data_IF_346086726936
#
_entry.id   IF_346086726936
#
_cell.length_a   1.000
_cell.length_b   1.000
_cell.length_c   1.000
_cell.angle_alpha   90.00
_cell.angle_beta   90.00
_cell.angle_gamma   90.00
#
_symmetry.space_group_name_H-M   'P 1'
#
loop_
_entity.id
_entity.type
_entity.pdbx_description
1 polymer ?
#
# COMPACT_ATOMS: atom_id res chain seq x y z
N UNK A 1 2.53 -5.38 -12.77
CA UNK A 1 2.72 -4.26 -12.44
C UNK A 1 3.99 -3.56 -13.18
N UNK A 2 4.66 -4.59 -14.07
CA UNK A 2 6.13 -3.84 -14.83
C UNK A 2 5.28 -3.70 -15.84
N UNK A 3 4.66 -4.21 -16.43
CA UNK A 3 3.98 -3.96 -17.63
C UNK A 3 3.18 -2.78 -18.04
N UNK A 4 2.32 -2.63 -16.36
CA UNK A 4 1.30 -1.19 -16.62
C UNK A 4 2.50 0.05 -16.34
N UNK A 5 4.01 -0.18 -16.02
CA UNK A 5 4.54 1.14 -15.61
C UNK A 5 5.22 1.41 -16.96
N UNK A 6 5.45 0.37 -17.68
CA UNK A 6 6.47 0.11 -19.23
C UNK A 6 5.07 0.79 -20.16
N UNK A 7 3.57 0.30 -20.45
CA UNK A 7 2.40 1.30 -20.88
C UNK A 7 2.42 2.66 -20.45
N UNK A 8 2.68 2.94 -19.81
CA UNK A 8 2.41 4.46 -18.64
C UNK A 8 3.20 5.18 -19.68
N UNK A 9 4.70 4.52 -19.51
CA UNK A 9 6.25 5.85 -19.67
C UNK A 9 6.12 5.79 -20.98
N UNK A 10 5.78 4.71 -22.07
CA UNK A 10 5.42 4.80 -23.80
C UNK A 10 4.19 6.07 -24.01
N UNK A 11 3.37 5.76 -23.08
CA UNK A 11 1.98 6.70 -23.66
C UNK A 11 2.59 8.07 -23.20
N UNK A 12 3.24 8.39 -21.82
CA UNK A 12 3.91 9.70 -21.38
C UNK A 12 4.59 10.37 -22.21
N UNK A 13 5.81 9.23 -22.97
CA UNK A 13 6.41 9.75 -23.71
C UNK A 13 6.50 10.46 -25.54
N UNK A 14 4.63 9.75 -25.86
CA UNK A 14 4.28 10.17 -26.81
C UNK A 14 3.75 11.37 -26.72
N UNK A 15 3.22 11.71 -25.85
CA UNK A 15 2.52 12.66 -25.21
C UNK A 15 3.90 14.31 -24.16
N UNK A 16 4.50 13.98 -23.70
CA UNK A 16 5.76 14.48 -23.16
C UNK A 16 7.07 14.24 -24.00
N UNK A 17 7.00 14.11 -25.25
CA UNK A 17 8.25 14.40 -25.68
C UNK A 17 9.99 15.03 -25.40
N UNK A 18 9.36 15.96 -24.86
CA UNK A 18 10.03 16.78 -24.40
C UNK A 18 10.54 16.88 -22.85
N UNK A 19 9.59 16.61 -22.06
CA UNK A 19 10.29 16.84 -21.15
C UNK A 19 11.48 16.24 -20.10
N UNK A 20 11.95 17.16 -20.10
CA UNK A 20 13.32 17.10 -18.82
C UNK A 20 13.05 16.95 -17.78
N UNK A 21 12.22 16.34 -16.88
CA UNK A 21 12.20 16.14 -15.31
C UNK A 21 12.71 15.14 -14.82
N UNK A 22 13.68 14.65 -13.64
CA UNK A 22 13.52 13.12 -13.37
C UNK A 22 12.40 12.75 -12.72
N UNK A 23 11.50 12.98 -12.53
CA UNK A 23 9.81 12.43 -12.03
C UNK A 23 9.43 11.45 -12.96
N UNK A 24 8.99 10.73 -12.35
CA UNK A 24 8.91 9.28 -13.40
C UNK A 24 6.62 9.41 -13.72
N UNK A 25 6.46 9.74 -12.43
CA UNK A 25 5.13 10.07 -12.96
C UNK A 25 5.09 11.63 -13.30
N UNK A 26 3.79 12.32 -14.59
CA UNK A 26 3.54 13.39 -14.69
C UNK A 26 2.29 13.94 -14.46
N UNK A 27 1.63 14.87 -14.55
CA UNK A 27 0.66 15.94 -14.77
C UNK A 27 0.48 15.92 -16.44
N UNK A 28 -1.12 16.16 -16.60
CA UNK A 28 -1.60 16.43 -18.14
C UNK A 28 -0.18 17.58 -18.09
N UNK A 29 0.13 18.52 -17.67
CA UNK A 29 1.33 19.60 -18.02
C UNK A 29 2.62 19.64 -18.28
N UNK A 30 2.81 18.15 -18.01
CA UNK A 30 4.21 17.40 -18.03
C UNK A 30 4.67 17.84 -16.53
N UNK A 31 3.88 18.35 -15.94
CA UNK A 31 5.22 18.45 -14.43
C UNK A 31 4.78 17.54 -13.28
N UNK A 32 5.98 17.42 -12.44
CA UNK A 32 5.73 16.33 -11.23
C UNK A 32 4.38 16.44 -10.65
N UNK A 33 3.49 15.01 -10.33
CA UNK A 33 2.53 15.17 -9.61
C UNK A 33 2.51 15.74 -7.69
N UNK A 34 1.62 16.32 -7.40
CA UNK A 34 1.77 16.55 -5.94
C UNK A 34 0.89 15.80 -5.57
N UNK A 35 1.07 15.55 -4.30
CA UNK A 35 0.59 15.20 -3.40
C UNK A 35 -1.18 15.58 -3.20
N UNK A 36 -1.37 16.79 -3.11
CA UNK A 36 -2.77 17.25 -3.38
C UNK A 36 -3.61 16.61 -4.57
N UNK A 37 -2.71 17.09 -6.07
CA UNK A 37 -3.53 16.76 -6.96
C UNK A 37 -3.76 15.39 -6.98
N UNK A 38 -2.82 14.05 -6.35
CA UNK A 38 -2.83 12.36 -6.54
C UNK A 38 -4.15 12.70 -5.84
N UNK A 39 -4.10 13.34 -4.27
CA UNK A 39 -5.51 13.14 -3.28
C UNK A 39 -6.44 13.29 -4.05
N UNK A 40 -6.90 14.36 -4.74
CA UNK A 40 -7.54 15.33 -5.53
C UNK A 40 -8.57 14.19 -6.03
N UNK A 41 -7.65 13.87 -7.45
CA UNK A 41 -8.19 12.68 -8.41
C UNK A 41 -8.93 11.83 -7.99
N UNK A 42 -7.63 10.88 -6.88
CA UNK A 42 -8.37 9.34 -6.32
C UNK A 42 -10.14 10.06 -5.59
N UNK A 43 -10.07 10.92 -4.44
CA UNK A 43 -11.40 11.22 -4.31
C UNK A 43 -12.33 11.67 -5.37
N UNK A 44 -12.42 12.37 -6.45
CA UNK A 44 -13.18 12.15 -7.84
C UNK A 44 -13.46 10.89 -8.33
N UNK A 45 -12.61 10.00 -8.28
CA UNK A 45 -12.43 8.78 -8.84
C UNK A 45 -13.33 7.81 -7.60
N UNK A 46 -13.04 8.25 -6.81
CA UNK A 46 -13.84 7.00 -5.32
C UNK A 46 -15.21 7.78 -5.56
N UNK A 47 -15.75 9.05 -5.79
CA UNK A 47 -17.01 9.05 -5.93
C UNK A 47 -18.05 8.97 -7.24
N UNK A 48 -16.80 8.59 -8.25
CA UNK A 48 -17.40 7.85 -9.80
C UNK A 48 -17.35 6.95 -9.77
N UNK A 49 -16.76 5.78 -9.22
CA UNK A 49 -17.02 4.17 -9.12
C UNK A 49 -18.00 3.91 -8.11
N UNK A 50 -18.44 5.13 -7.10
CA UNK A 50 -19.73 4.63 -6.17
C UNK A 50 -18.68 4.08 -4.77
N UNK A 51 -17.42 4.48 -4.51
CA UNK A 51 -17.06 4.16 -3.50
C UNK A 51 -17.38 4.95 -2.44
N UNK A 52 -17.81 6.63 -2.80
CA UNK A 52 -18.08 7.40 -2.27
C UNK A 52 -19.27 8.34 -2.50
N UNK A 53 -20.62 8.61 -1.98
CA UNK A 53 -21.51 9.13 -2.25
C UNK A 53 -21.67 10.25 -2.19
N UNK A 54 -22.20 11.20 -3.23
CA UNK A 54 -22.17 12.86 -2.93
C UNK A 54 -21.65 13.64 -2.45
N UNK A 55 -22.31 13.48 -1.23
CA UNK A 55 -22.11 14.36 0.27
C UNK A 55 -21.12 13.52 0.93
N UNK A 56 -20.37 12.59 0.72
CA UNK A 56 -19.64 11.83 1.82
C UNK A 56 -18.15 12.04 1.57
N UNK A 57 -17.85 13.12 3.02
CA UNK A 57 -16.35 13.33 3.10
C UNK A 57 -15.73 12.35 3.54
N UNK A 58 -15.81 11.42 4.21
CA UNK A 58 -15.20 10.47 4.39
C UNK A 58 -15.27 8.95 3.31
N UNK A 59 -14.41 8.31 3.48
CA UNK A 59 -14.38 7.19 2.08
C UNK A 59 -12.61 6.91 2.38
N UNK A 60 -12.30 5.88 1.26
CA UNK A 60 -11.27 4.99 1.15
C UNK A 60 -10.49 6.26 0.45
N UNK A 61 -8.86 6.35 0.80
CA UNK A 61 -8.00 6.59 0.70
C UNK A 61 -7.14 6.15 -0.26
N UNK A 62 -5.78 7.00 -0.83
CA UNK A 62 -5.14 6.73 -1.71
C UNK A 62 -4.11 5.49 -0.54
N UNK A 63 -3.38 5.86 0.66
CA UNK A 63 -2.57 5.48 1.90
C UNK A 63 -3.26 3.80 1.99
N UNK A 64 -4.39 3.79 1.99
CA UNK A 64 -5.18 2.67 1.92
C UNK A 64 -4.46 1.26 1.53
N UNK A 65 -4.03 1.78 -0.18
CA UNK A 65 -3.49 0.49 -0.63
C UNK A 65 -2.63 0.70 -0.45
N UNK A 66 -1.52 1.52 0.42
CA UNK A 66 -0.12 1.01 1.16
C UNK A 66 -0.19 -0.36 2.21
N UNK A 67 -1.60 0.00 2.83
CA UNK A 67 -2.13 -0.49 4.38
C UNK A 67 -2.51 -2.04 3.67
N UNK A 68 -3.29 -2.44 2.91
CA UNK A 68 -3.85 -3.16 1.93
C UNK A 68 -2.76 -4.44 1.60
N UNK A 69 -1.52 -3.37 1.16
CA UNK A 69 -0.70 -4.38 0.36
C UNK A 69 0.32 -5.08 1.56
N UNK A 70 0.59 -3.85 2.77
CA UNK A 70 1.39 -4.55 4.11
C UNK A 70 0.69 -5.90 4.67
N UNK A 71 -0.63 -5.47 4.54
CA UNK A 71 -1.41 -6.29 5.62
C UNK A 71 -1.83 -7.97 4.58
N UNK A 72 -1.97 -7.80 3.46
CA UNK A 72 -1.90 -9.27 2.36
C UNK A 72 -0.44 -9.30 2.83
N UNK A 73 0.79 -9.23 2.72
CA UNK A 73 1.90 -9.73 2.49
C UNK A 73 1.90 -10.14 4.23
N UNK A 74 1.64 -9.63 5.22
CA UNK A 74 1.88 -10.14 6.44
C UNK A 74 0.92 -11.33 6.33
N UNK A 75 -0.56 -11.48 5.93
CA UNK A 75 -1.61 -12.64 6.21
C UNK A 75 -0.77 -13.37 5.32
N UNK A 76 0.03 -13.70 4.17
CA UNK A 76 0.59 -14.23 3.47
C UNK A 76 1.52 -15.34 3.64
N UNK A 77 2.66 -14.45 4.54
CA UNK A 77 3.63 -14.64 5.03
C UNK A 77 3.29 -15.80 6.45
N UNK A 78 2.18 -15.12 7.34
CA UNK A 78 1.62 -16.34 8.12
C UNK A 78 1.23 -17.39 7.60
N UNK A 79 0.35 -17.38 6.48
CA UNK A 79 -0.25 -18.93 5.65
C UNK A 79 1.11 -19.68 5.62
N UNK A 80 1.84 -19.20 4.95
CA UNK A 80 3.13 -19.45 4.43
C UNK A 80 4.23 -20.06 5.58
N UNK A 81 4.19 -19.67 6.98
CA UNK A 81 4.54 -20.18 7.85
C UNK A 81 6.05 -19.43 8.22
N UNK A 82 6.60 -18.66 7.16
CA UNK A 82 7.71 -17.66 7.61
C UNK A 82 7.01 -17.35 8.89
N UNK A 83 8.77 -17.02 8.87
CA UNK A 83 9.08 -16.03 10.21
C UNK A 83 8.87 -14.70 9.78
N UNK A 84 7.27 -14.18 10.00
CA UNK A 84 6.82 -12.50 10.03
C UNK A 84 8.38 -11.46 10.82
N UNK A 85 8.25 -12.27 11.91
CA UNK A 85 9.13 -10.94 12.69
C UNK A 85 10.23 -10.76 12.18
N UNK A 86 10.98 -11.53 11.57
CA UNK A 86 12.34 -11.63 10.52
C UNK A 86 12.00 -10.41 9.33
N UNK A 87 10.51 -11.10 8.92
CA UNK A 87 10.39 -10.18 7.69
C UNK A 87 9.90 -8.74 7.63
N UNK A 88 9.50 -8.32 9.40
CA UNK A 88 8.97 -6.98 9.19
C UNK A 88 9.52 -5.70 8.98
N UNK A 89 11.44 -5.82 9.21
CA UNK A 89 11.91 -5.40 8.97
C UNK A 89 12.49 -4.78 7.25
N UNK A 90 12.14 -5.62 6.33
CA UNK A 90 11.92 -5.73 4.61
C UNK A 90 11.48 -5.28 4.54
N UNK A 91 9.82 -5.61 4.81
CA UNK A 91 8.65 -4.78 4.52
C UNK A 91 8.50 -3.15 5.18
N UNK A 92 9.09 -3.06 6.35
CA UNK A 92 9.15 -1.65 6.56
C UNK A 92 10.06 -1.08 5.43
N UNK A 93 10.81 -1.28 5.53
CA UNK A 93 11.86 -0.61 4.18
C UNK A 93 11.58 -0.67 2.76
N UNK A 94 10.75 -1.71 2.47
CA UNK A 94 10.23 -1.35 1.51
C UNK A 94 8.98 -0.72 1.17
N UNK A 95 8.66 -0.45 2.37
CA UNK A 95 7.18 0.77 2.20
C UNK A 95 7.98 2.15 2.62
N UNK A 96 9.12 2.03 2.87
CA UNK A 96 9.92 3.29 2.99
C UNK A 96 9.23 3.82 4.77
N UNK A 97 8.83 2.90 5.66
CA UNK A 97 9.27 3.50 7.14
C UNK A 97 10.19 3.33 7.82
N UNK A 98 10.65 5.02 8.33
CA UNK A 98 11.79 5.48 8.99
C UNK A 98 11.66 4.18 10.37
N UNK A 99 10.61 3.97 11.27
CA UNK A 99 10.63 3.38 11.80
C UNK A 99 10.08 1.78 11.77
N UNK A 100 10.40 0.56 11.75
CA UNK A 100 9.34 -0.58 11.79
C UNK A 100 8.48 -0.91 12.47
N UNK A 101 8.43 -0.27 13.99
CA UNK A 101 7.39 -0.35 14.88
C UNK A 101 5.92 0.62 13.81
N UNK A 102 5.94 1.25 13.25
CA UNK A 102 4.72 1.39 12.15
C UNK A 102 4.11 0.17 11.17
N UNK A 103 5.50 -0.82 11.39
CA UNK A 103 4.58 -2.04 10.62
C UNK A 103 4.07 -2.82 11.34
N UNK A 104 4.77 -2.69 12.61
CA UNK A 104 4.06 -3.44 13.81
C UNK A 104 2.92 -3.46 14.12
N UNK A 105 2.34 -2.13 13.89
CA UNK A 105 0.94 -1.43 13.84
C UNK A 105 -0.07 -2.17 12.89
N UNK A 106 0.29 -3.01 11.77
CA UNK A 106 -0.97 -3.56 11.55
C UNK A 106 -1.17 -5.23 11.68
N UNK A 107 -0.02 -5.34 12.45
CA UNK A 107 -0.50 -6.74 13.69
C UNK A 107 -1.38 -6.26 14.48
N UNK A 108 -1.66 -5.50 15.39
CA UNK A 108 -2.33 -4.79 16.47
C UNK A 108 -3.46 -4.61 15.80
N UNK A 109 -3.92 -3.74 14.72
CA UNK A 109 -4.81 -3.22 14.11
C UNK A 109 -5.53 -3.77 13.28
N UNK A 110 -5.63 -4.91 12.62
CA UNK A 110 -5.98 -6.11 11.76
C UNK A 110 -6.77 -7.40 12.80
N UNK A 111 -8.15 -7.53 12.91
CA UNK A 111 -8.36 -8.39 13.13
C UNK A 111 -7.95 -9.67 12.99
N UNK A 112 -8.02 -9.89 11.60
CA UNK A 112 -7.20 -10.68 10.97
C UNK A 112 -5.94 -11.46 11.22
N UNK A 113 -5.51 -10.61 11.95
CA UNK A 113 -3.75 -10.83 12.11
C UNK A 113 -3.66 -10.85 13.53
N UNK A 114 -4.49 -10.25 14.44
CA UNK A 114 -4.19 -10.77 15.42
C UNK A 114 -4.94 -11.90 15.85
N UNK A 115 -5.98 -12.49 15.19
CA UNK A 115 -6.08 -13.86 15.46
C UNK A 115 -4.80 -14.68 14.84
N UNK A 116 -4.63 -14.55 13.59
CA UNK A 116 -2.95 -15.03 13.35
C UNK A 116 -2.15 -15.54 14.45
N UNK A 117 -1.94 -14.11 15.00
CA UNK A 117 -1.09 -13.99 16.23
C UNK A 117 -1.01 -14.90 17.30
N UNK A 118 -2.52 -15.09 17.78
CA UNK A 118 -3.05 -15.55 18.84
C UNK A 118 -2.90 -16.98 18.56
N UNK A 119 -3.24 -17.86 17.49
CA UNK A 119 -3.25 -18.44 16.57
C UNK A 119 -1.94 -19.40 17.06
N UNK A 120 -0.51 -18.60 16.78
CA UNK A 120 0.63 -18.94 16.64
C UNK A 120 1.41 -19.05 18.11
N UNK A 121 0.72 -18.02 18.81
CA UNK A 121 0.98 -18.28 20.82
C UNK A 121 0.21 -19.42 21.32
N UNK A 122 -0.69 -19.62 20.82
CA UNK A 122 -1.01 -21.23 21.70
C UNK A 122 -0.28 -22.45 21.20
N UNK A 123 0.05 -22.21 19.70
CA UNK A 123 0.83 -23.38 19.33
C UNK A 123 2.20 -23.70 19.98
N UNK A 124 2.74 -22.41 20.01
CA UNK A 124 3.98 -22.35 21.09
C UNK A 124 3.77 -22.66 22.42
N UNK A 125 3.01 -22.09 22.90
CA UNK A 125 2.89 -22.00 24.35
C UNK A 125 1.68 -23.58 25.06
N UNK A 126 1.35 -24.57 23.72
CA UNK A 126 1.08 -25.71 23.91
C UNK A 126 1.80 -26.66 23.34
N UNK A 127 2.63 -26.55 23.01
CA UNK A 127 4.18 -27.50 22.74
C UNK A 127 5.44 -27.37 24.01
N UNK A 128 5.06 -26.88 24.77
CA UNK A 128 5.36 -26.63 26.52
C UNK A 128 5.11 -27.36 27.24
N UNK A 129 4.38 -28.63 27.03
CA UNK A 129 3.82 -29.68 28.03
C UNK A 129 4.18 -30.80 27.82
#
# INVERSE_FOLDING_TARGET
TLQVLQEYTQLRDQIHPTVKIPSFFLSDRGTSLTVCAVRYVFIRLSHRIGFRKPTDSHGPRIHDFRHNFAVKTIIKWYQEGVNVESHIPILSTYLGHTNPSNTYWYLSSVPELIGLAAARLEKHLGGLQ
#
